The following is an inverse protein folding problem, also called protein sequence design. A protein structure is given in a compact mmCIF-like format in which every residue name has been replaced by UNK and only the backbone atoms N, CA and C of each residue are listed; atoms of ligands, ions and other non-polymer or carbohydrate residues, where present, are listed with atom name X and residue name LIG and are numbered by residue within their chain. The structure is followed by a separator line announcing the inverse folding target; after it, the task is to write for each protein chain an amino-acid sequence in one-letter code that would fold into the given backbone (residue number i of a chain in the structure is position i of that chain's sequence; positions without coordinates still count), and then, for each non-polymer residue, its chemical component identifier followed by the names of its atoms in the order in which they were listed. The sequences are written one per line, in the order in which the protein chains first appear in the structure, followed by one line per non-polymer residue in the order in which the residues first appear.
data_IF_147133726871
#
_entry.id   IF_147133726871
#
_cell.length_a   1.000
_cell.length_b   1.000
_cell.length_c   1.000
_cell.angle_alpha   90.00
_cell.angle_beta   90.00
_cell.angle_gamma   90.00
#
_symmetry.space_group_name_H-M   'P 1'
#
loop_
_entity.id
_entity.type
_entity.pdbx_description
1 polymer ?
#
# COMPACT_ATOMS: atom_id res chain seq x y z
N UNK A 1 11.25 22.72 -27.95
CA UNK A 1 11.84 21.34 -27.14
C UNK A 1 10.11 21.06 -26.03
N UNK A 2 10.39 21.70 -25.27
CA UNK A 2 10.08 21.55 -23.65
C UNK A 2 7.93 21.54 -23.97
N UNK A 3 7.54 22.05 -24.78
CA UNK A 3 6.11 21.31 -25.01
C UNK A 3 5.70 20.26 -25.88
N UNK A 4 6.74 19.67 -26.08
CA UNK A 4 6.91 18.56 -26.64
C UNK A 4 7.07 17.37 -25.75
N UNK A 5 7.71 17.56 -24.58
CA UNK A 5 7.65 16.72 -23.49
C UNK A 5 6.83 16.96 -23.11
N UNK A 6 6.19 17.43 -21.99
CA UNK A 6 5.17 18.03 -21.70
C UNK A 6 3.85 17.58 -22.19
N UNK A 7 3.11 17.21 -23.56
CA UNK A 7 2.61 16.98 -24.48
C UNK A 7 2.38 15.15 -24.32
N UNK A 8 3.74 14.27 -24.07
CA UNK A 8 4.20 13.63 -23.93
C UNK A 8 3.75 12.68 -22.83
N UNK A 9 4.46 13.61 -21.78
CA UNK A 9 4.12 13.31 -20.71
C UNK A 9 2.49 13.15 -20.52
N UNK A 10 1.80 14.09 -20.65
CA UNK A 10 0.13 13.92 -20.77
C UNK A 10 -0.33 12.76 -20.94
N UNK A 11 0.15 12.89 -22.57
CA UNK A 11 -0.20 11.17 -23.45
C UNK A 11 0.62 9.86 -22.28
N UNK A 12 1.02 10.14 -21.96
CA UNK A 12 1.42 8.63 -21.45
C UNK A 12 0.74 8.39 -20.32
N UNK A 13 0.06 9.68 -19.26
CA UNK A 13 -0.80 9.90 -18.27
C UNK A 13 -2.03 8.97 -18.45
N UNK A 14 -2.87 9.65 -19.32
CA UNK A 14 -4.25 9.25 -19.85
C UNK A 14 -3.87 8.27 -20.74
N UNK A 15 -2.88 7.38 -21.35
CA UNK A 15 -3.05 6.50 -22.31
C UNK A 15 -4.10 5.28 -21.56
N UNK A 16 -5.37 4.64 -22.23
CA UNK A 16 -6.19 3.58 -21.63
C UNK A 16 -5.14 2.59 -21.83
N UNK A 17 -4.08 2.15 -22.07
CA UNK A 17 -3.42 0.85 -22.49
C UNK A 17 -2.04 0.90 -22.03
N UNK A 18 -1.48 2.14 -21.29
CA UNK A 18 -0.37 2.16 -20.31
C UNK A 18 -0.59 1.25 -19.05
N UNK A 19 0.45 0.12 -18.92
CA UNK A 19 -0.02 -0.39 -17.60
C UNK A 19 -0.19 0.64 -16.89
N UNK A 20 -1.41 0.41 -16.10
CA UNK A 20 -1.40 0.94 -14.63
C UNK A 20 -0.36 1.16 -14.04
N UNK A 21 0.00 2.59 -13.54
CA UNK A 21 1.53 2.64 -12.70
C UNK A 21 1.60 1.85 -11.32
N UNK A 22 1.22 1.21 -11.22
CA UNK A 22 0.92 -0.02 -10.05
C UNK A 22 2.22 0.24 -9.47
N UNK A 23 2.88 0.06 -8.01
CA UNK A 23 3.76 -0.34 -7.64
C UNK A 23 3.82 -2.05 -7.63
N UNK A 24 4.76 -2.46 -7.37
CA UNK A 24 5.33 -4.06 -7.48
C UNK A 24 4.94 -4.33 -6.26
N UNK A 25 5.17 -4.04 -5.59
CA UNK A 25 4.98 -4.30 -3.57
C UNK A 25 3.33 -3.20 -3.12
N UNK A 26 2.64 -3.19 -2.63
CA UNK A 26 1.72 -2.67 -2.18
C UNK A 26 1.38 -2.99 -0.64
N UNK A 27 2.16 -2.28 0.33
CA UNK A 27 2.10 -2.62 1.71
C UNK A 27 1.40 -1.95 2.70
N UNK A 28 0.13 -2.68 3.51
CA UNK A 28 -0.68 -1.98 4.28
C UNK A 28 -0.42 -2.09 5.57
N UNK A 29 -0.04 -0.75 6.33
CA UNK A 29 0.12 -0.79 7.67
C UNK A 29 -1.25 -0.96 8.58
N UNK A 30 -1.81 -1.66 9.00
CA UNK A 30 -3.14 -2.13 9.57
C UNK A 30 -3.38 -1.68 11.21
N UNK A 31 -4.31 -1.66 11.76
CA UNK A 31 -4.81 -1.77 13.43
C UNK A 31 -4.30 -3.12 13.55
N UNK A 32 -5.10 -3.88 12.85
CA UNK A 32 -5.53 -5.49 13.02
C UNK A 32 -4.96 -6.62 11.87
N UNK A 33 -5.00 -8.02 12.37
CA UNK A 33 -4.88 -8.67 11.26
C UNK A 33 -6.07 -8.85 10.48
N UNK A 34 -7.51 -8.92 11.28
CA UNK A 34 -8.56 -8.67 10.51
C UNK A 34 -9.07 -8.19 9.31
N UNK A 35 -8.33 -6.06 9.57
CA UNK A 35 -8.07 -5.26 8.61
C UNK A 35 -7.05 -5.99 7.61
N UNK A 36 -5.98 -6.73 7.88
CA UNK A 36 -4.87 -6.70 7.16
C UNK A 36 -5.30 -7.93 5.79
N UNK A 37 -5.96 -9.05 6.32
CA UNK A 37 -6.41 -9.99 5.52
C UNK A 37 -7.61 -9.22 4.61
N UNK A 38 -8.54 -8.18 4.95
CA UNK A 38 -9.46 -7.48 4.27
C UNK A 38 -9.01 -6.44 2.99
N UNK A 39 -7.98 -6.26 3.94
CA UNK A 39 -6.90 -5.29 2.28
C UNK A 39 -6.09 -6.30 1.64
N UNK A 40 -5.99 -7.22 1.58
CA UNK A 40 -5.17 -8.43 0.97
C UNK A 40 -6.06 -8.76 -0.06
N UNK A 41 -6.99 -9.46 0.47
CA UNK A 41 -8.45 -9.99 -0.57
C UNK A 41 -8.77 -8.52 -1.30
N UNK A 42 -9.10 -7.57 -0.81
CA UNK A 42 -9.65 -6.67 -1.50
C UNK A 42 -8.99 -6.45 -2.66
N UNK A 43 -7.47 -5.78 -2.66
CA UNK A 43 -6.65 -5.32 -3.88
C UNK A 43 -6.43 -6.48 -4.56
N UNK A 44 -5.58 -8.25 -4.07
CA UNK A 44 -5.48 -8.85 -4.99
C UNK A 44 -6.83 -9.31 -5.49
N UNK A 45 -8.18 -9.00 -5.46
CA UNK A 45 -8.89 -9.55 -6.71
C UNK A 45 -9.50 -8.25 -7.24
N UNK A 46 -8.97 -7.25 -6.97
CA UNK A 46 -9.19 -6.16 -7.78
C UNK A 46 -7.49 -5.63 -8.60
N UNK A 47 -7.03 -4.03 -8.48
CA UNK A 47 -6.26 -3.41 -9.08
C UNK A 47 -4.90 -4.55 -8.88
N UNK A 48 -4.62 -4.79 -8.05
CA UNK A 48 -3.18 -5.51 -7.94
C UNK A 48 -3.35 -7.17 -7.87
N UNK A 49 -3.94 -6.85 -8.66
CA UNK A 49 -4.16 -9.04 -9.44
C UNK A 49 -2.95 -9.53 -10.26
N UNK A 50 -2.42 -10.63 -9.42
CA UNK A 50 -1.45 -10.84 -9.67
C UNK A 50 -1.25 -11.34 -11.54
N UNK A 51 -0.03 -11.41 -11.95
CA UNK A 51 -0.09 -11.25 -13.45
C UNK A 51 1.04 -12.34 -13.44
N UNK A 52 0.37 -13.80 -13.29
CA UNK A 52 1.21 -14.88 -13.31
C UNK A 52 2.05 -14.99 -14.82
N UNK A 53 3.19 -14.06 -15.31
CA UNK A 53 3.67 -14.64 -16.37
C UNK A 53 5.15 -16.20 -16.16
N UNK A 54 5.43 -16.38 -17.16
CA UNK A 54 6.56 -17.62 -17.23
C UNK A 54 7.68 -17.46 -16.18
N UNK A 55 7.95 -16.23 -15.60
CA UNK A 55 9.40 -15.80 -14.70
C UNK A 55 8.97 -16.31 -13.51
N UNK A 56 8.69 -16.94 -12.24
CA UNK A 56 8.57 -17.34 -11.16
C UNK A 56 8.23 -16.40 -10.02
N UNK A 57 8.28 -15.12 -10.65
CA UNK A 57 7.45 -13.99 -9.57
C UNK A 57 6.64 -13.27 -10.40
N UNK A 58 5.62 -13.16 -9.03
CA UNK A 58 4.21 -12.96 -9.35
C UNK A 58 4.17 -11.41 -8.87
N UNK A 59 3.83 -10.42 -9.82
CA UNK A 59 3.27 -8.86 -9.18
C UNK A 59 2.42 -8.68 -10.28
N UNK A 60 1.71 -7.64 -9.47
CA UNK A 60 1.93 -6.54 -8.28
C UNK A 60 1.75 -7.60 -7.23
N UNK A 61 2.18 -7.73 -5.81
CA UNK A 61 1.70 -8.52 -4.55
C UNK A 61 1.20 -7.35 -3.63
N UNK A 62 0.07 -7.82 -2.74
CA UNK A 62 -0.37 -7.12 -1.68
C UNK A 62 0.49 -7.58 -0.62
N UNK A 63 0.64 -6.96 0.12
CA UNK A 63 1.23 -7.52 1.75
C UNK A 63 0.69 -6.26 2.77
N UNK A 64 0.00 -6.77 3.34
CA UNK A 64 -1.04 -6.29 4.60
C UNK A 64 -0.47 -6.58 6.53
N UNK A 65 -0.19 -6.00 6.94
CA UNK A 65 0.37 -6.16 8.45
C UNK A 65 -0.32 -5.06 9.55
N UNK A 66 -0.52 -5.99 10.34
CA UNK A 66 -1.04 -5.09 11.91
C UNK A 66 0.18 -4.36 12.20
N UNK A 67 -0.49 -3.29 13.27
CA UNK A 67 0.47 -2.79 14.01
C UNK A 67 0.67 -3.41 15.54
N UNK A 68 1.45 -4.16 15.50
CA UNK A 68 1.46 -4.78 17.15
C UNK A 68 2.95 -3.98 17.81
N UNK A 69 3.01 -2.81 17.96
CA UNK A 69 3.50 -2.33 18.47
C UNK A 69 3.08 -1.83 20.44
N UNK A 70 4.19 -1.74 21.29
CA UNK A 70 3.84 -1.53 22.54
C UNK A 70 2.65 -0.83 22.91
N UNK A 71 1.17 -0.69 24.06
CA UNK A 71 0.20 -0.01 24.20
C UNK A 71 0.90 1.92 24.10
N UNK A 72 0.55 2.13 23.10
CA UNK A 72 0.50 4.11 23.03
C UNK A 72 1.13 4.29 21.15
N UNK A 73 1.57 3.23 20.63
CA UNK A 73 1.81 3.00 19.57
C UNK A 73 3.06 3.42 18.52
N UNK A 74 3.75 3.58 17.59
CA UNK A 74 4.83 3.85 17.40
C UNK A 74 5.19 5.11 16.56
N UNK A 75 3.79 5.54 16.60
CA UNK A 75 3.58 7.03 15.89
C UNK A 75 4.56 6.54 14.42
N UNK A 76 3.83 7.41 13.48
CA UNK A 76 3.65 7.09 11.83
C UNK A 76 5.12 7.11 11.27
N UNK A 77 5.97 7.77 12.24
CA UNK A 77 7.66 7.36 11.02
C UNK A 77 7.62 6.08 11.61
N UNK A 78 8.31 5.39 13.07
CA UNK A 78 8.79 4.41 13.14
C UNK A 78 8.00 3.17 12.62
N UNK A 79 6.67 3.61 13.33
CA UNK A 79 5.37 2.33 12.81
C UNK A 79 5.18 2.32 11.43
N UNK A 80 5.79 3.22 10.32
CA UNK A 80 5.98 3.15 8.76
C UNK A 80 6.94 2.05 8.48
N UNK A 81 8.31 2.83 8.99
CA UNK A 81 9.50 1.56 8.64
C UNK A 81 9.61 0.17 10.05
N UNK A 82 8.83 -0.17 11.14
CA UNK A 82 8.57 -1.25 11.20
C UNK A 82 7.30 -2.00 10.83
N UNK A 83 6.62 -1.60 10.17
CA UNK A 83 6.16 -2.07 8.59
C UNK A 83 6.42 -2.82 7.55
N UNK A 84 7.10 -1.73 7.38
CA UNK A 84 8.04 -2.24 6.03
C UNK A 84 9.05 -3.30 6.36
N UNK A 85 9.52 -3.46 7.25
CA UNK A 85 10.27 -4.61 7.94
C UNK A 85 9.50 -5.92 8.13
N UNK A 86 8.23 -5.72 8.66
CA UNK A 86 7.11 -6.58 8.58
C UNK A 86 6.81 -7.34 7.56
N UNK A 87 6.54 -6.41 6.19
CA UNK A 87 5.91 -6.74 4.93
C UNK A 87 7.40 -7.62 4.64
N UNK A 88 8.67 -7.16 4.74
CA UNK A 88 10.00 -7.63 4.10
C UNK A 88 9.97 -9.47 4.39
N UNK A 89 9.36 -9.49 6.09
CA UNK A 89 9.40 -11.23 6.15
C UNK A 89 8.45 -12.15 5.83
N UNK A 90 7.31 -10.83 5.49
CA UNK A 90 6.16 -11.61 5.16
C UNK A 90 6.22 -11.92 3.55
N UNK A 91 7.00 -10.85 2.86
CA UNK A 91 7.20 -11.26 1.67
C UNK A 91 8.00 -12.68 0.86
N UNK A 92 8.98 -12.66 2.07
CA UNK A 92 10.26 -13.65 2.16
C UNK A 92 9.47 -15.31 2.49
N UNK A 93 8.79 -15.31 3.16
CA UNK A 93 8.13 -16.31 3.99
C UNK A 93 6.96 -16.81 2.99
N UNK A 94 5.92 -16.12 2.67
CA UNK A 94 4.81 -16.53 1.81
C UNK A 94 5.19 -16.50 0.24
N UNK A 95 6.25 -15.45 -0.20
CA UNK A 95 6.56 -15.71 -1.74
C UNK A 95 7.50 -16.43 -1.93
N UNK A 96 8.43 -15.91 -0.85
CA UNK A 96 10.12 -16.21 -1.28
C UNK A 96 10.73 -15.08 -1.61
N UNK A 97 10.48 -13.90 -1.87
CA UNK A 97 10.99 -12.76 -2.23
C UNK A 97 11.78 -12.14 -1.15
N UNK A 98 13.09 -12.21 -1.13
CA UNK A 98 13.57 -10.82 -0.81
C UNK A 98 13.29 -9.21 -1.18
N UNK A 99 12.33 -8.59 -0.22
CA UNK A 99 12.14 -7.90 -0.93
C UNK A 99 13.23 -6.46 -0.81
N UNK A 100 13.97 -6.44 0.23
CA UNK A 100 14.93 -5.90 0.51
C UNK A 100 16.29 -5.18 -0.03
N UNK A 101 16.44 -6.79 -0.47
CA UNK A 101 17.71 -7.04 -2.00
C UNK A 101 17.22 -6.54 -2.70
N UNK A 102 16.00 -6.88 -3.71
CA UNK A 102 15.14 -6.32 -5.06
C UNK A 102 15.42 -4.81 -4.52
N UNK A 103 14.65 -4.15 -3.79
CA UNK A 103 14.04 -2.64 -3.47
C UNK A 103 15.53 -1.64 -3.70
N UNK A 104 16.82 -2.48 -2.69
CA UNK A 104 18.15 -1.57 -2.89
C UNK A 104 18.85 -1.87 -4.54
N UNK A 105 18.35 -3.04 -5.21
CA UNK A 105 19.00 -3.19 -6.83
C UNK A 105 18.54 -2.36 -7.53
N UNK A 106 17.35 -1.98 -6.95
CA UNK A 106 15.92 -0.54 -8.01
C UNK A 106 15.38 -1.69 -8.88
N UNK A 107 15.50 -3.23 -8.72
CA UNK A 107 14.30 -4.13 -9.38
C UNK A 107 13.23 -3.75 -9.26
N UNK A 108 12.27 -3.65 -8.33
CA UNK A 108 11.08 -3.43 -8.04
C UNK A 108 10.62 -1.78 -7.23
N UNK A 109 9.13 -1.88 -6.84
CA UNK A 109 8.88 -0.47 -6.67
C UNK A 109 7.73 -0.79 -5.78
N UNK A 110 7.97 -0.16 -4.49
CA UNK A 110 6.83 -0.30 -3.31
C UNK A 110 6.37 0.67 -3.00
N UNK A 111 5.01 0.64 -2.70
CA UNK A 111 4.03 1.71 -1.78
C UNK A 111 3.85 1.21 -0.49
N UNK A 112 4.30 2.45 0.80
CA UNK A 112 3.54 1.80 1.79
C UNK A 112 2.35 2.65 2.42
N UNK A 113 1.06 2.35 2.78
CA UNK A 113 0.04 2.94 3.09
C UNK A 113 -0.08 2.64 4.66
N UNK A 114 0.58 3.59 5.28
CA UNK A 114 0.23 3.72 6.89
C UNK A 114 -0.89 3.91 7.74
N UNK A 115 -2.09 2.79 7.14
CA UNK A 115 -3.38 3.02 8.05
C UNK A 115 -3.77 2.97 9.45
N UNK A 116 -3.13 2.26 10.16
CA UNK A 116 -2.84 2.26 11.65
C UNK A 116 -2.73 3.32 11.96
N UNK A 117 -3.46 3.38 14.13
CA UNK A 117 -2.76 4.79 14.40
C UNK A 117 -4.53 5.59 14.77
N UNK A 118 -4.65 6.21 15.79
CA UNK A 118 -5.74 7.15 16.16
C UNK A 118 -6.37 7.98 14.88
N UNK A 119 -5.95 8.38 13.82
CA UNK A 119 -6.09 9.44 12.77
C UNK A 119 -5.99 11.17 13.19
N UNK A 120 -4.99 11.44 14.61
CA UNK A 120 -5.32 12.36 15.20
C UNK A 120 -5.47 14.16 14.82
N UNK A 121 -4.56 13.38 13.11
CA UNK A 121 -4.55 14.92 12.42
C UNK A 121 -5.46 15.83 11.80
N UNK A 122 -6.27 14.35 11.80
CA UNK A 122 -7.85 14.49 10.89
C UNK A 122 -9.02 14.85 13.15
N UNK A 123 -8.44 14.85 13.73
CA UNK A 123 -9.46 15.73 14.79
C UNK A 123 -10.06 16.46 14.59
N UNK A 124 -11.32 16.60 14.92
CA UNK A 124 -12.43 15.40 15.34
C UNK A 124 -12.62 14.07 14.84
N UNK A 125 -12.34 14.23 13.27
CA UNK A 125 -13.60 13.59 12.69
C UNK A 125 -13.34 11.63 12.90
N UNK A 126 -11.93 11.18 12.85
CA UNK A 126 -11.65 10.06 13.31
C UNK A 126 -12.52 9.75 15.07
N UNK A 127 -12.51 10.74 15.76
CA UNK A 127 -13.76 10.10 17.15
C UNK A 127 -14.98 10.21 16.88
N UNK A 128 -15.59 10.23 15.51
CA UNK A 128 -17.02 9.86 15.72
C UNK A 128 -17.04 8.53 14.98
N UNK A 129 -15.66 7.83 14.79
CA UNK A 129 -15.41 6.66 14.05
C UNK A 129 -14.25 5.61 15.07
N UNK A 130 -14.90 5.91 16.00
CA UNK A 130 -13.96 5.52 17.33
C UNK A 130 -12.48 5.59 17.07
N UNK A 131 -11.83 6.25 16.73
CA UNK A 131 -10.51 6.70 16.53
C UNK A 131 -9.95 5.60 15.35
N UNK A 132 -10.59 5.42 14.16
CA UNK A 132 -10.09 4.62 13.18
C UNK A 132 -10.34 5.46 11.84
N UNK A 133 -9.05 5.43 11.86
CA UNK A 133 -8.53 6.25 10.61
C UNK A 133 -8.88 6.59 8.88
N UNK A 134 -8.67 5.07 8.81
CA UNK A 134 -9.19 4.61 7.38
C UNK A 134 -11.18 4.26 7.54
N UNK A 135 -11.78 5.05 8.88
CA UNK A 135 -13.21 4.36 9.32
C UNK A 135 -13.62 6.33 8.79
N UNK A 136 -12.72 6.73 9.13
CA UNK A 136 -13.51 8.34 8.20
C UNK A 136 -13.73 8.67 7.26
N UNK A 137 -15.35 8.73 7.31
CA UNK A 137 -16.14 9.16 6.25
C UNK A 137 -16.04 10.26 5.07
N UNK A 138 -15.75 10.34 4.29
CA UNK A 138 -15.96 12.05 3.29
C UNK A 138 -17.65 11.96 2.49
N UNK A 139 -17.92 12.79 3.21
CA UNK A 139 -19.29 13.43 2.54
C UNK A 139 -19.45 13.53 1.21
N UNK A 140 -20.54 12.35 0.83
CA UNK A 140 -20.69 12.43 -0.37
C UNK A 140 -22.03 13.13 -0.68
N UNK A 141 -22.21 13.55 -2.07
CA UNK A 141 -23.84 14.11 -2.40
C UNK A 141 -24.24 12.44 -2.91
N UNK A 142 -25.54 12.03 -2.56
CA UNK A 142 -26.37 11.48 -2.89
C UNK A 142 -27.00 11.98 -4.42
N UNK A 143 -26.89 11.37 -5.38
CA UNK A 143 -27.46 12.06 -6.84
C UNK A 143 -28.64 11.13 -6.94
#
# INVERSE_FOLDING_TARGET
TTKNTLKAAIASMNSPSSSKSLFDVTIICTTDDHQAEYWINRLSSGICQPTATKTELVFPIVLAVSEDWAPGGAGNGLGTLYAYEKACRLAKSKHGIDMEQMMSEGKISAALYHTAGKGTRLAPLPASENNNKPGVKLPYSQK
#
